data_IF_449399505494
#
_entry.id   IF_449399505494
#
_cell.length_a   1.000
_cell.length_b   1.000
_cell.length_c   1.000
_cell.angle_alpha   90.00
_cell.angle_beta   90.00
_cell.angle_gamma   90.00
#
_symmetry.space_group_name_H-M   'P 1'
#
loop_
_entity.id
_entity.type
_entity.pdbx_description
1 polymer ?
#
# COMPACT_ATOMS: atom_id res chain seq x y z
N UNK A 1 18.27 7.44 -7.41
CA UNK A 1 18.73 5.89 -8.11
C UNK A 1 18.97 6.69 -9.31
N UNK A 2 20.40 5.84 -10.04
CA UNK A 2 20.69 6.04 -11.08
C UNK A 2 19.95 5.29 -12.41
N UNK A 3 19.48 5.74 -13.88
CA UNK A 3 19.06 4.51 -14.55
C UNK A 3 19.70 3.69 -14.23
N UNK A 4 21.18 3.38 -14.94
CA UNK A 4 21.70 2.72 -14.64
C UNK A 4 21.67 1.37 -13.80
N UNK A 5 21.28 1.57 -12.58
CA UNK A 5 21.16 1.13 -11.40
C UNK A 5 19.92 0.33 -11.68
N UNK A 6 19.13 1.08 -11.95
CA UNK A 6 17.70 0.57 -12.12
C UNK A 6 17.52 -0.06 -13.15
N UNK A 7 18.40 -0.01 -14.40
CA UNK A 7 18.35 -1.12 -15.67
C UNK A 7 18.79 -2.51 -15.10
N UNK A 8 20.15 -2.78 -14.47
CA UNK A 8 20.57 -3.27 -13.57
C UNK A 8 19.27 -4.42 -12.62
N UNK A 9 18.51 -3.66 -12.16
CA UNK A 9 17.86 -4.24 -11.43
C UNK A 9 16.64 -5.42 -11.89
N UNK A 10 16.44 -4.32 -13.07
CA UNK A 10 15.54 -5.46 -13.94
C UNK A 10 15.65 -6.24 -14.79
N UNK A 11 17.46 -6.35 -15.28
CA UNK A 11 18.08 -7.47 -15.62
C UNK A 11 17.41 -8.55 -14.49
N UNK A 12 18.15 -7.96 -13.03
CA UNK A 12 18.45 -8.95 -12.46
C UNK A 12 16.81 -9.72 -12.19
N UNK A 13 15.64 -9.19 -11.90
CA UNK A 13 14.19 -9.57 -11.99
C UNK A 13 14.11 -10.43 -13.16
N UNK A 14 14.93 -10.25 -14.33
CA UNK A 14 14.69 -11.43 -15.39
C UNK A 14 13.76 -10.34 -16.53
N UNK A 15 13.51 -9.47 -16.60
CA UNK A 15 12.57 -8.24 -16.97
C UNK A 15 12.58 -8.77 -18.46
N UNK A 16 11.74 -8.88 -19.19
CA UNK A 16 11.13 -9.30 -20.41
C UNK A 16 11.67 -7.71 -21.34
N UNK A 17 10.80 -7.09 -20.87
CA UNK A 17 10.38 -5.71 -21.65
C UNK A 17 11.38 -4.76 -20.93
N UNK A 18 12.64 -4.62 -20.38
CA UNK A 18 13.36 -3.46 -19.79
C UNK A 18 13.53 -2.21 -19.96
N UNK A 19 13.48 -1.80 -21.30
CA UNK A 19 13.04 -0.68 -21.19
C UNK A 19 11.78 0.15 -21.19
N UNK A 20 10.69 -0.70 -21.77
CA UNK A 20 9.33 -0.32 -21.38
C UNK A 20 9.17 -0.41 -19.51
N UNK A 21 9.28 -1.33 -19.20
CA UNK A 21 9.39 -1.20 -17.23
C UNK A 21 10.08 -0.08 -16.75
N UNK A 22 11.75 0.53 -17.52
CA UNK A 22 12.18 1.34 -16.78
C UNK A 22 11.66 2.19 -17.26
N UNK A 23 10.45 2.97 -18.51
CA UNK A 23 10.10 4.18 -18.66
C UNK A 23 8.82 4.07 -17.62
N UNK A 24 7.87 3.27 -17.54
CA UNK A 24 6.89 2.90 -16.60
C UNK A 24 6.88 3.45 -15.46
N UNK A 25 7.91 2.47 -14.46
CA UNK A 25 8.62 3.15 -13.23
C UNK A 25 9.49 4.31 -13.32
N UNK A 26 9.88 5.44 -14.24
CA UNK A 26 10.82 6.24 -14.05
C UNK A 26 9.50 7.34 -13.70
N UNK A 27 8.56 6.89 -15.12
CA UNK A 27 7.27 8.31 -14.51
C UNK A 27 6.70 7.77 -13.58
N UNK A 28 6.28 6.49 -13.13
CA UNK A 28 5.47 6.55 -11.48
C UNK A 28 6.23 7.16 -9.83
N UNK A 29 8.08 6.91 -10.44
CA UNK A 29 8.77 7.59 -9.71
C UNK A 29 9.10 9.16 -9.94
N UNK A 30 8.87 9.93 -10.52
CA UNK A 30 8.93 11.16 -10.95
C UNK A 30 7.82 12.02 -10.20
N UNK A 31 6.76 11.10 -9.89
CA UNK A 31 5.51 11.58 -9.55
C UNK A 31 5.48 11.63 -7.65
N UNK A 32 6.02 9.94 -7.32
CA UNK A 32 5.95 9.38 -5.93
C UNK A 32 7.10 8.69 -5.76
N UNK A 33 7.97 10.16 -5.02
CA UNK A 33 9.21 10.02 -4.62
C UNK A 33 9.94 9.46 -3.83
N UNK A 34 8.40 9.00 -2.71
CA UNK A 34 8.52 8.38 -1.46
C UNK A 34 8.85 6.80 -1.76
N UNK A 35 8.46 6.21 -2.75
CA UNK A 35 8.61 4.97 -3.49
C UNK A 35 9.94 4.89 -3.90
N UNK A 36 10.76 3.54 -3.48
CA UNK A 36 12.27 3.27 -3.99
C UNK A 36 12.43 2.01 -4.51
N UNK A 37 12.86 1.92 -5.77
CA UNK A 37 12.95 0.56 -6.61
C UNK A 37 13.78 -0.24 -5.57
N UNK A 38 13.84 -1.51 -5.53
CA UNK A 38 14.47 -3.00 -4.52
C UNK A 38 14.00 -4.27 -5.45
N UNK A 39 15.00 -5.03 -4.85
CA UNK A 39 15.06 -6.58 -5.19
C UNK A 39 14.46 -7.24 -4.29
N UNK A 40 13.48 -8.08 -4.19
CA UNK A 40 13.16 -9.19 -3.34
C UNK A 40 12.99 -10.69 -3.64
N UNK A 41 13.19 -11.89 -2.94
CA UNK A 41 12.29 -12.75 -3.20
C UNK A 41 10.97 -13.11 -2.95
N UNK A 42 10.36 -13.05 -3.68
CA UNK A 42 8.77 -13.09 -4.17
C UNK A 42 7.99 -13.99 -4.95
N UNK A 43 7.44 -15.07 -4.28
CA UNK A 43 6.48 -15.85 -4.44
C UNK A 43 5.18 -15.19 -5.46
N UNK A 44 4.88 -15.02 -6.43
CA UNK A 44 3.58 -14.68 -6.85
C UNK A 44 2.84 -15.70 -6.59
N UNK A 45 1.47 -15.65 -6.16
CA UNK A 45 0.07 -16.01 -5.73
C UNK A 45 -0.66 -16.94 -6.67
N UNK A 46 -0.38 -16.43 -8.06
CA UNK A 46 -0.75 -16.97 -9.72
C UNK A 46 0.32 -18.18 -10.11
N UNK A 47 1.55 -17.68 -9.21
CA UNK A 47 2.26 -18.98 -10.39
C UNK A 47 2.78 -19.90 -9.23
N UNK A 48 3.63 -21.02 -10.28
CA UNK A 48 3.54 -22.15 -9.29
C UNK A 48 4.39 -21.49 -7.52
N UNK A 49 4.46 -22.47 -6.89
CA UNK A 49 5.34 -22.35 -5.49
C UNK A 49 6.61 -21.88 -5.54
N UNK A 50 7.32 -21.54 -6.19
CA UNK A 50 9.03 -21.13 -6.41
C UNK A 50 8.89 -19.73 -6.38
N UNK A 51 9.89 -19.67 -5.62
CA UNK A 51 10.09 -18.28 -4.85
C UNK A 51 11.26 -17.34 -6.38
N UNK A 52 11.02 -15.86 -6.99
CA UNK A 52 12.25 -15.44 -7.83
C UNK A 52 12.46 -13.92 -7.16
N UNK A 53 13.76 -13.64 -7.90
CA UNK A 53 14.19 -12.20 -7.26
C UNK A 53 13.02 -11.44 -8.35
N UNK A 54 12.49 -10.60 -7.62
CA UNK A 54 11.63 -9.97 -8.43
C UNK A 54 11.76 -8.52 -8.09
N UNK A 55 11.61 -7.66 -9.15
CA UNK A 55 11.95 -5.91 -8.76
C UNK A 55 10.02 -5.59 -8.36
N UNK A 56 10.66 -5.13 -7.02
CA UNK A 56 9.23 -4.22 -6.33
C UNK A 56 9.43 -2.56 -6.06
N UNK A 57 8.77 -1.80 -6.22
CA UNK A 57 8.41 -0.41 -5.63
C UNK A 57 8.10 -0.55 -4.06
N UNK A 58 8.99 0.00 -3.16
CA UNK A 58 8.61 -0.12 -1.53
C UNK A 58 8.14 1.27 -1.32
N UNK A 59 7.44 2.21 -0.63
CA UNK A 59 7.84 2.95 0.45
C UNK A 59 6.15 3.47 0.53
N UNK A 60 6.29 4.96 0.62
CA UNK A 60 4.36 5.35 1.22
C UNK A 60 3.84 5.87 -0.21
N UNK A 61 2.39 6.07 -0.07
CA UNK A 61 1.79 6.97 -1.24
C UNK A 61 0.81 8.11 -0.43
N UNK A 62 0.86 8.78 -0.81
CA UNK A 62 0.27 9.79 0.01
C UNK A 62 -1.53 9.50 -0.58
N UNK A 63 -2.59 9.37 0.78
CA UNK A 63 -4.18 9.56 0.55
C UNK A 63 -4.34 10.05 1.31
N UNK A 64 -6.05 10.84 0.52
CA UNK A 64 -6.55 11.94 1.54
C UNK A 64 -8.16 11.21 2.29
N UNK A 65 -7.80 11.05 3.66
CA UNK A 65 -8.54 10.23 4.57
C UNK A 65 -9.32 11.43 5.75
N UNK A 66 -10.54 11.39 5.55
CA UNK A 66 -11.06 12.69 5.91
C UNK A 66 -10.42 14.10 6.25
N UNK A 67 -9.88 14.90 5.06
CA UNK A 67 -9.45 15.72 5.01
C UNK A 67 -7.76 15.85 5.45
N UNK A 68 -7.38 14.91 6.01
CA UNK A 68 -6.28 14.70 6.52
C UNK A 68 -5.24 13.95 5.39
N UNK A 69 -4.21 14.40 5.07
CA UNK A 69 -3.08 13.38 4.13
C UNK A 69 -2.62 12.16 4.73
N UNK A 70 -2.48 11.11 5.06
CA UNK A 70 -1.48 9.89 5.38
C UNK A 70 -0.70 9.62 4.31
N UNK A 71 0.52 9.02 4.91
CA UNK A 71 1.37 8.20 4.20
C UNK A 71 1.40 6.56 4.24
N UNK A 72 0.68 6.06 3.16
CA UNK A 72 0.19 5.05 3.69
C UNK A 72 1.36 4.13 2.76
N UNK A 73 1.94 2.84 3.93
CA UNK A 73 3.07 2.19 2.93
C UNK A 73 2.40 1.00 2.09
N UNK A 74 3.24 0.73 1.06
CA UNK A 74 2.90 0.01 -0.08
C UNK A 74 4.13 -0.96 -0.04
N UNK A 75 3.60 -2.23 -1.69
CA UNK A 75 4.86 -2.80 -2.18
C UNK A 75 4.29 -3.21 -3.17
N UNK A 76 5.04 -2.56 -4.69
CA UNK A 76 4.72 -3.29 -5.85
C UNK A 76 5.73 -3.82 -6.62
N UNK A 77 4.86 -5.18 -6.75
CA UNK A 77 5.35 -6.10 -7.08
C UNK A 77 5.46 -6.33 -8.68
N UNK A 78 6.88 -6.66 -9.57
CA UNK A 78 6.69 -6.44 -11.19
C UNK A 78 6.72 -7.51 -11.38
N UNK A 79 6.20 -8.36 -11.91
CA UNK A 79 6.40 -9.69 -12.92
C UNK A 79 7.48 -9.15 -13.77
N UNK A 80 8.30 -10.82 -14.48
CA UNK A 80 9.21 -10.28 -15.49
C UNK A 80 8.37 -9.75 -17.10
N UNK A 81 7.32 -9.77 -17.11
CA UNK A 81 6.23 -9.58 -17.85
C UNK A 81 5.82 -8.25 -18.36
N UNK A 82 6.31 -7.27 -16.87
CA UNK A 82 5.26 -6.16 -16.72
C UNK A 82 5.48 -5.13 -17.72
N UNK A 83 5.50 -4.39 -18.68
CA UNK A 83 4.01 -3.73 -18.38
C UNK A 83 2.85 -4.48 -18.62
N UNK A 84 2.75 -5.65 -19.33
CA UNK A 84 1.81 -6.58 -20.35
C UNK A 84 1.16 -7.24 -18.94
N UNK A 85 1.25 -7.75 -18.23
CA UNK A 85 1.16 -7.92 -16.64
C UNK A 85 0.92 -7.35 -15.86
N UNK A 86 -0.45 -7.60 -14.82
CA UNK A 86 -0.63 -6.42 -14.01
C UNK A 86 0.12 -6.61 -12.64
N UNK A 87 0.60 -5.69 -11.78
CA UNK A 87 1.80 -5.91 -10.55
C UNK A 87 0.93 -6.30 -9.52
N UNK A 88 1.52 -7.06 -8.48
CA UNK A 88 1.04 -7.51 -7.40
C UNK A 88 1.25 -6.05 -6.20
N UNK A 89 0.16 -5.63 -5.33
CA UNK A 89 0.38 -4.51 -4.67
C UNK A 89 -0.08 -5.05 -3.45
N UNK A 90 1.02 -4.64 -1.85
CA UNK A 90 0.71 -4.85 -0.67
C UNK A 90 0.27 -3.69 0.36
N UNK A 91 -0.48 -3.68 1.03
CA UNK A 91 -0.04 -2.36 2.33
C UNK A 91 0.55 -2.84 3.39
N UNK A 92 1.55 -2.56 3.46
CA UNK A 92 3.20 -2.72 4.34
C UNK A 92 2.80 -2.62 5.84
N UNK A 93 1.79 -2.62 6.73
CA UNK A 93 1.48 -1.83 7.94
C UNK A 93 2.79 -1.67 8.79
N UNK A 94 3.03 -0.57 9.75
CA UNK A 94 4.20 -0.30 10.53
C UNK A 94 3.68 -1.01 11.85
N UNK A 95 4.88 -1.11 12.78
CA UNK A 95 4.52 -1.90 14.06
C UNK A 95 3.32 -1.43 14.78
N UNK A 96 2.81 0.10 14.52
CA UNK A 96 1.95 0.34 15.25
C UNK A 96 0.83 0.94 14.05
N UNK A 97 0.79 0.09 13.51
CA UNK A 97 -0.53 -0.04 12.25
C UNK A 97 -0.26 -1.44 12.12
N UNK A 98 -1.83 -1.88 11.79
CA UNK A 98 -3.18 -2.83 12.01
C UNK A 98 -3.95 -2.57 10.86
N UNK A 99 -3.92 -3.80 9.76
CA UNK A 99 -4.51 -3.97 8.52
C UNK A 99 -6.03 -3.86 8.61
N UNK A 100 -7.17 -2.97 8.19
CA UNK A 100 -8.27 -2.99 7.81
C UNK A 100 -8.94 -3.94 6.51
N UNK A 101 -8.83 -5.33 6.75
CA UNK A 101 -9.30 -5.70 5.49
C UNK A 101 -11.05 -5.68 4.83
N UNK A 102 -10.88 -5.38 3.88
CA UNK A 102 -11.83 -4.58 3.34
C UNK A 102 -12.07 -5.91 1.67
N UNK A 103 -13.49 -5.47 0.84
CA UNK A 103 -13.22 -5.87 -0.43
C UNK A 103 -12.22 -5.80 -1.67
N UNK A 104 -11.58 -4.83 -0.97
CA UNK A 104 -10.21 -4.12 -1.97
C UNK A 104 -8.86 -4.55 -1.27
N UNK A 105 -8.88 -4.73 0.29
CA UNK A 105 -7.46 -5.84 0.48
C UNK A 105 -7.78 -6.48 1.48
N UNK A 106 -7.02 -7.82 1.15
CA UNK A 106 -6.96 -8.64 2.40
C UNK A 106 -6.64 -8.52 3.71
N UNK A 107 -6.77 -9.81 4.61
CA UNK A 107 -6.08 -9.63 5.97
C UNK A 107 -4.82 -9.81 5.70
N UNK A 108 -3.85 -10.24 5.15
CA UNK A 108 -2.42 -10.58 4.51
C UNK A 108 -1.84 -9.34 3.80
N UNK A 109 -2.83 -7.90 3.95
CA UNK A 109 -2.48 -6.70 2.95
C UNK A 109 -2.51 -6.84 1.88
N UNK A 110 -2.80 -7.76 0.60
CA UNK A 110 -2.68 -7.96 -0.75
C UNK A 110 -4.17 -7.36 -1.00
N UNK A 111 -3.71 -6.59 -2.03
CA UNK A 111 -4.62 -5.30 -2.40
C UNK A 111 -4.92 -6.28 -4.10
N UNK A 112 -6.34 -5.92 -4.22
CA UNK A 112 -7.27 -6.10 -5.33
C UNK A 112 -7.88 -4.82 -5.86
N UNK A 113 -7.95 -4.89 -6.71
CA UNK A 113 -9.22 -3.49 -7.28
C UNK A 113 -9.03 -3.86 -8.92
N UNK A 114 -10.33 -3.14 -9.48
CA UNK A 114 -10.83 -3.39 -10.98
C UNK A 114 -9.29 -2.60 -11.56
N UNK A 115 -9.16 -1.55 -11.35
CA UNK A 115 -7.68 -1.69 -11.84
C UNK A 115 -6.64 -2.53 -12.24
N UNK A 116 -6.56 -3.39 -11.19
CA UNK A 116 -5.56 -4.66 -11.16
C UNK A 116 -5.79 -5.41 -12.10
N UNK A 117 -7.58 -6.35 -11.52
CA UNK A 117 -8.13 -6.99 -12.83
C UNK A 117 -8.18 -6.72 -14.25
N UNK A 118 -8.46 -5.33 -14.44
CA UNK A 118 -8.32 -4.91 -15.79
C UNK A 118 -7.12 -4.49 -16.91
N UNK A 119 -5.98 -4.59 -15.80
CA UNK A 119 -5.23 -4.05 -16.36
C UNK A 119 -4.35 -4.72 -17.72
N UNK A 120 -4.01 -3.66 -18.47
CA UNK A 120 -3.93 -3.96 -20.30
C UNK A 120 -2.85 -3.00 -20.52
N UNK A 121 -1.81 -3.49 -20.87
CA UNK A 121 -1.20 -2.87 -21.99
C UNK A 121 -1.15 -2.54 -23.13
N UNK A 122 -1.12 -1.66 -24.14
CA UNK A 122 -1.03 -0.42 -23.81
C UNK A 122 -2.39 0.43 -23.19
N UNK A 123 -2.50 1.52 -22.04
CA UNK A 123 -3.62 1.96 -21.61
C UNK A 123 -3.21 2.05 -20.18
N UNK A 124 -2.91 1.12 -19.18
CA UNK A 124 -2.59 0.96 -17.98
C UNK A 124 -1.14 1.31 -17.44
N UNK A 125 -0.77 1.78 -16.47
CA UNK A 125 0.24 2.11 -16.11
C UNK A 125 0.79 2.41 -14.60
N UNK A 126 1.74 2.26 -14.06
CA UNK A 126 1.60 2.52 -12.58
C UNK A 126 1.91 3.35 -11.82
N UNK A 127 1.73 4.51 -12.60
CA UNK A 127 1.15 6.26 -12.20
C UNK A 127 -0.69 6.08 -12.23
N UNK A 128 -1.29 5.65 -12.86
CA UNK A 128 -2.21 5.37 -12.94
C UNK A 128 -2.58 4.49 -11.72
N UNK A 129 -2.28 3.59 -11.42
CA UNK A 129 -2.27 2.70 -10.53
C UNK A 129 -2.11 3.00 -9.18
N UNK A 130 -0.62 3.73 -8.70
CA UNK A 130 -1.25 4.27 -7.65
C UNK A 130 -1.93 5.74 -6.96
N UNK A 131 -2.35 6.46 -8.24
CA UNK A 131 -3.63 7.18 -8.03
C UNK A 131 -5.05 6.44 -7.93
N UNK A 132 -5.16 5.59 -8.59
CA UNK A 132 -6.25 4.79 -8.16
C UNK A 132 -5.86 4.12 -6.41
N UNK A 133 -5.07 3.72 -6.35
CA UNK A 133 -4.62 3.30 -4.99
C UNK A 133 -5.06 4.05 -3.60
N UNK A 134 -4.20 5.61 -4.25
CA UNK A 134 -4.40 6.50 -3.48
C UNK A 134 -5.95 7.31 -2.92
N UNK A 135 -6.78 6.92 -4.03
CA UNK A 135 -8.60 7.34 -4.05
C UNK A 135 -9.03 6.25 -3.36
N UNK A 136 -8.56 4.94 -3.55
CA UNK A 136 -9.55 3.95 -3.11
C UNK A 136 -9.14 3.88 -1.34
N UNK A 137 -7.90 4.13 -1.00
CA UNK A 137 -7.89 4.18 0.50
C UNK A 137 -7.87 5.32 0.73
N UNK A 138 -8.21 6.53 0.27
CA UNK A 138 -9.29 7.65 1.02
C UNK A 138 -10.70 7.38 0.89
N UNK A 139 -11.37 6.26 0.42
CA UNK A 139 -12.22 6.43 0.35
C UNK A 139 -12.71 5.25 1.80
N UNK A 140 -11.75 4.11 1.95
CA UNK A 140 -11.77 3.00 2.73
C UNK A 140 -9.59 2.80 3.33
N UNK A 141 -9.67 3.53 4.26
CA UNK A 141 -8.28 3.66 4.82
C UNK A 141 -8.10 1.72 5.15
N UNK A 142 -6.94 1.45 4.66
CA UNK A 142 -6.77 -0.12 4.68
C UNK A 142 -6.00 -0.19 5.66
N UNK A 143 -5.13 0.70 7.08
CA UNK A 143 -4.82 0.57 7.72
C UNK A 143 -5.43 1.32 9.07
N UNK A 144 -5.45 1.07 10.69
CA UNK A 144 -5.83 1.71 11.62
C UNK A 144 -4.31 1.66 12.74
N UNK A 145 -4.18 3.01 13.22
CA UNK A 145 -3.43 3.38 13.97
C UNK A 145 -3.56 2.19 15.37
N UNK A 146 -2.32 1.48 15.73
CA UNK A 146 -2.34 0.67 17.37
C UNK A 146 -2.79 2.06 18.52
N UNK A 147 -3.74 2.26 18.63
CA UNK A 147 -3.95 2.85 19.77
C UNK A 147 -3.05 3.03 20.78
N UNK A 148 -1.57 3.35 21.07
CA UNK A 148 -1.19 3.07 22.51
C UNK A 148 -2.21 3.80 23.66
N UNK A 149 -2.28 2.97 24.12
CA UNK A 149 -3.58 3.51 25.55
C UNK A 149 -2.53 4.18 25.99
N UNK A 150 -2.65 5.17 26.36
CA UNK A 150 -2.44 5.63 27.23
C UNK A 150 -4.01 6.05 27.43
N UNK A 151 -3.84 4.68 28.27
CA UNK A 151 -5.29 5.33 29.23
C UNK A 151 -5.13 6.84 30.61
N UNK A 152 -5.87 7.65 29.90
CA UNK A 152 -5.91 8.59 30.78
C UNK A 152 -6.26 8.21 32.49
N UNK A 153 -5.31 8.06 33.04
CA UNK A 153 -5.80 7.56 34.56
C UNK A 153 -6.58 9.10 34.91
N UNK A 154 -8.14 8.55 34.79
CA UNK A 154 -8.65 9.39 35.43
C UNK A 154 -8.25 9.38 37.07
N UNK A 155 -7.72 10.50 37.54
CA UNK A 155 -7.62 10.72 38.78
C UNK A 155 -9.21 10.34 39.11
N UNK A 156 -9.73 9.76 39.62
CA UNK A 156 -10.80 9.68 40.20
C UNK A 156 -10.13 9.96 41.93
N UNK A 157 -10.65 11.83 41.99
CA UNK A 157 -10.53 12.20 43.35
C UNK A 157 -12.35 11.60 44.21
N UNK A 158 -11.67 10.56 44.88
CA UNK A 158 -12.79 10.26 45.90
C UNK A 158 -13.76 11.48 46.65
N UNK A 159 -14.91 11.77 46.12
CA UNK A 159 -16.10 12.96 46.57
C UNK A 159 -16.79 12.09 46.92
N UNK A 160 -17.12 12.07 48.29
CA UNK A 160 -18.32 10.89 49.29
C UNK A 160 -19.13 11.93 49.60
N UNK A 161 -20.89 12.28 49.07
CA UNK A 161 -21.67 12.85 48.25
C UNK A 161 -22.70 12.36 47.34
N UNK A 162 -24.09 11.80 47.90
CA UNK A 162 -24.78 11.51 47.11
C UNK A 162 -25.56 12.67 46.67
N UNK A 163 -26.12 12.54 45.31
CA UNK A 163 -27.21 13.34 44.80
C UNK A 163 -27.57 12.98 44.22
N UNK A 164 -29.31 12.71 44.18
CA UNK A 164 -30.10 12.35 43.40
C UNK A 164 -30.00 12.83 41.82
N UNK A 165 -30.76 12.07 41.21
CA UNK A 165 -31.04 12.12 39.91
C UNK A 165 -32.57 12.96 39.53
N UNK A 166 -32.43 12.85 38.02
CA UNK A 166 -33.57 12.46 37.32
C UNK A 166 -32.92 12.02 36.05
N UNK A 167 -34.28 11.05 35.43
CA UNK A 167 -34.38 10.88 34.37
C UNK A 167 -34.47 11.68 32.93
N UNK A 168 -33.55 11.36 31.83
CA UNK A 168 -34.38 11.94 30.34
C UNK A 168 -34.83 10.34 29.93
N UNK A 169 -35.72 10.87 28.95
CA UNK A 169 -36.81 9.64 28.68
C UNK A 169 -36.43 9.42 26.74
N UNK A 170 -36.30 8.45 26.29
CA UNK A 170 -36.77 7.86 25.01
C UNK A 170 -36.06 8.79 23.49
#
# INVERSE_FOLDING_TARGET
MSAAELKKRLVAAKSQYIELAKQDIVDALNQFRDLVPDLEKFKFPDKDNEQRITFKLKGTIPMCYRETVYNIPISIYLSSMHPYHSPVCYVNPTEDMVIRSNENVSKDGRVYLSYLHEWRYPGYDLTGLIQILAMSFGEKCPVFSKKSGKTASQSTSVNPWPTPTPMVCL
#
